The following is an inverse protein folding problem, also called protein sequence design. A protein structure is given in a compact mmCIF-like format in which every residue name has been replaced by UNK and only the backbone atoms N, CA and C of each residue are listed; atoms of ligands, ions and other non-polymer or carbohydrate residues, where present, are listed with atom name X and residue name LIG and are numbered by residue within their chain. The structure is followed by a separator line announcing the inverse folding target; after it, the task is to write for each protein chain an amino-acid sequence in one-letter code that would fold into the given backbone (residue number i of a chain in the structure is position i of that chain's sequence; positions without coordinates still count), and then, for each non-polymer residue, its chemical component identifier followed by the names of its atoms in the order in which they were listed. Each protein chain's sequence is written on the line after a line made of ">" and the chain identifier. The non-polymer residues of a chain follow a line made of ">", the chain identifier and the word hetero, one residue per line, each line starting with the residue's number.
data_IF_609869110965
#
_entry.id   IF_609869110965
#
_cell.length_a   1.000
_cell.length_b   1.000
_cell.length_c   1.000
_cell.angle_alpha   90.00
_cell.angle_beta   90.00
_cell.angle_gamma   90.00
#
_symmetry.space_group_name_H-M   'P 1'
#
loop_
_entity.id
_entity.type
_entity.pdbx_description
1 polymer ?
#
# COMPACT_ATOMS: atom_id res chain seq x y z
N UNK A 1 25.72 39.34 -8.01
CA UNK A 1 27.10 38.40 -7.55
C UNK A 1 26.30 38.44 -6.03
N UNK A 2 25.45 38.53 -5.15
CA UNK A 2 25.35 38.52 -4.01
C UNK A 2 24.12 37.34 -4.03
N UNK A 3 23.55 37.73 -5.15
CA UNK A 3 22.16 37.04 -4.96
C UNK A 3 22.52 35.04 -5.92
N UNK A 4 23.40 35.06 -6.58
CA UNK A 4 23.91 33.87 -6.97
C UNK A 4 24.61 33.36 -5.94
N UNK A 5 25.11 33.62 -5.06
CA UNK A 5 25.50 33.26 -3.88
C UNK A 5 24.47 32.88 -2.71
N UNK A 6 23.60 33.47 -2.37
CA UNK A 6 22.07 33.05 -1.98
C UNK A 6 21.55 32.20 -1.87
N UNK A 7 21.19 32.36 -3.46
CA UNK A 7 20.59 30.88 -4.16
C UNK A 7 21.32 29.24 -3.56
N UNK A 8 22.77 29.53 -4.12
CA UNK A 8 23.63 28.40 -3.44
C UNK A 8 23.88 28.09 -2.38
N UNK A 9 23.42 28.96 -1.28
CA UNK A 9 23.55 28.57 0.29
C UNK A 9 22.42 27.62 0.49
N UNK A 10 21.09 28.73 0.43
CA UNK A 10 19.65 27.86 0.29
C UNK A 10 19.33 26.98 -0.49
N UNK A 11 20.14 26.30 -1.10
CA UNK A 11 20.04 24.99 -2.30
C UNK A 11 20.82 24.15 -1.58
N UNK A 12 21.68 24.30 -0.89
CA UNK A 12 22.76 23.30 0.07
C UNK A 12 21.87 23.71 1.60
N UNK A 13 21.39 24.32 1.77
CA UNK A 13 20.74 24.11 3.18
C UNK A 13 19.47 22.82 3.11
N UNK A 14 18.52 23.17 2.04
CA UNK A 14 17.94 22.52 1.66
C UNK A 14 17.84 21.12 1.31
N UNK A 15 19.31 20.74 0.86
CA UNK A 15 19.80 19.75 0.39
C UNK A 15 20.28 18.58 1.39
N UNK A 16 20.43 19.68 2.72
CA UNK A 16 20.27 18.54 4.04
C UNK A 16 19.37 18.34 5.12
N UNK A 17 18.28 19.05 4.72
CA UNK A 17 17.04 18.20 5.08
C UNK A 17 16.27 17.07 4.37
N UNK A 18 16.34 16.47 4.96
CA UNK A 18 15.64 14.89 4.85
C UNK A 18 13.91 15.49 3.75
N UNK A 19 14.09 14.65 2.67
CA UNK A 19 12.82 14.82 2.36
C UNK A 19 11.54 14.38 3.36
N UNK A 20 10.46 14.83 2.97
CA UNK A 20 9.24 14.66 3.15
C UNK A 20 8.33 13.54 2.63
N UNK A 21 7.75 13.10 3.38
CA UNK A 21 6.37 11.88 2.12
C UNK A 21 4.97 12.70 2.49
N UNK A 22 5.01 13.29 1.97
CA UNK A 22 3.55 14.01 1.72
C UNK A 22 2.24 13.34 1.27
N UNK A 23 1.57 13.05 2.39
CA UNK A 23 0.12 12.54 2.40
C UNK A 23 -0.51 12.53 1.16
N UNK A 24 -0.69 14.13 0.68
CA UNK A 24 -1.34 13.96 -1.00
C UNK A 24 -0.75 13.44 -1.74
N UNK A 25 0.53 13.20 -1.84
CA UNK A 25 0.97 12.33 -3.14
C UNK A 25 0.89 11.04 -2.52
N UNK A 26 0.31 10.72 -1.88
CA UNK A 26 0.44 9.26 -1.95
C UNK A 26 -0.51 8.48 -3.00
N UNK A 27 -0.60 7.24 -3.03
CA UNK A 27 -1.26 6.71 -4.27
C UNK A 27 -3.64 6.95 -3.79
N UNK A 28 -4.22 7.56 -5.05
CA UNK A 28 -5.22 8.08 -5.28
C UNK A 28 -5.97 6.99 -3.83
N UNK A 29 -6.19 6.09 -4.41
CA UNK A 29 -6.87 4.77 -3.18
C UNK A 29 -6.57 5.41 -2.19
N UNK A 30 -5.54 5.25 -1.44
CA UNK A 30 -5.14 5.39 0.11
C UNK A 30 -5.70 6.93 0.05
N UNK A 31 -5.01 7.61 -0.27
CA UNK A 31 -5.31 9.53 -0.17
C UNK A 31 -7.02 9.31 -0.17
N UNK A 32 -7.62 8.58 -0.97
CA UNK A 32 -9.06 9.29 -1.06
C UNK A 32 -9.80 8.76 -0.51
N UNK A 33 -9.29 7.74 0.24
CA UNK A 33 -10.01 6.97 1.46
C UNK A 33 -9.94 7.54 2.44
N UNK A 34 -8.50 8.00 2.89
CA UNK A 34 -8.33 8.47 4.43
C UNK A 34 -8.50 10.08 4.31
N UNK A 35 -8.43 10.53 3.32
CA UNK A 35 -8.00 12.28 3.24
C UNK A 35 -9.53 12.90 4.01
N UNK A 36 -10.21 12.78 4.32
CA UNK A 36 -11.34 13.38 5.19
C UNK A 36 -10.82 13.15 6.93
N UNK A 37 -10.89 11.73 7.18
CA UNK A 37 -10.64 11.67 8.88
C UNK A 37 -8.97 11.85 8.73
N UNK A 38 -8.19 12.17 8.24
CA UNK A 38 -6.66 12.68 8.48
C UNK A 38 -7.05 14.14 8.56
N UNK A 39 -7.71 15.01 8.07
CA UNK A 39 -7.91 16.66 7.88
C UNK A 39 -8.20 16.99 9.25
N UNK A 40 -9.69 16.26 9.41
CA UNK A 40 -9.78 16.05 10.94
C UNK A 40 -9.22 15.28 12.05
N UNK A 41 -7.90 15.03 12.06
CA UNK A 41 -7.18 14.41 13.38
C UNK A 41 -7.31 13.13 13.61
N UNK A 42 -8.26 12.50 12.76
CA UNK A 42 -8.63 11.00 12.87
C UNK A 42 -7.85 10.27 12.53
N UNK A 43 -6.34 9.77 12.57
CA UNK A 43 -5.65 9.20 12.00
C UNK A 43 -5.71 7.67 12.33
N UNK A 44 -6.03 7.51 12.93
CA UNK A 44 -6.69 5.55 13.12
C UNK A 44 -7.21 5.47 12.38
N UNK A 45 -8.21 6.17 12.38
CA UNK A 45 -9.65 5.79 11.31
C UNK A 45 -9.20 6.36 10.15
N UNK A 46 -8.31 7.09 9.50
CA UNK A 46 -7.85 7.19 8.31
C UNK A 46 -6.60 6.69 7.77
N UNK A 47 -6.28 5.85 8.47
CA UNK A 47 -5.56 4.18 7.94
C UNK A 47 -6.38 3.72 8.48
N UNK A 48 -7.67 2.93 8.33
CA UNK A 48 -8.45 2.17 8.49
C UNK A 48 -9.33 2.08 7.38
N UNK A 49 -9.65 3.19 7.32
CA UNK A 49 -9.80 3.63 5.93
C UNK A 49 -9.55 3.08 4.65
N UNK A 50 -8.00 3.61 4.48
CA UNK A 50 -7.12 3.09 3.25
C UNK A 50 -7.27 1.97 3.23
N UNK A 51 -6.86 1.41 4.46
CA UNK A 51 -6.79 -0.35 4.42
C UNK A 51 -7.69 -0.91 3.73
N UNK A 52 -9.00 -0.24 4.53
CA UNK A 52 -10.47 -1.24 3.59
C UNK A 52 -10.74 -1.04 2.31
N UNK A 53 -10.30 0.44 1.96
CA UNK A 53 -10.42 0.54 0.67
C UNK A 53 -9.38 -0.02 -0.89
N UNK A 54 -7.88 -0.74 0.13
CA UNK A 54 -6.99 -1.51 -0.82
C UNK A 54 -7.66 -3.29 -0.40
N UNK A 55 -8.38 -3.39 0.64
CA UNK A 55 -8.80 -4.72 0.51
C UNK A 55 -10.01 -4.77 -0.62
N UNK A 56 -10.74 -3.49 -0.39
CA UNK A 56 -11.79 -3.15 -1.40
C UNK A 56 -11.52 -3.78 -2.81
N UNK A 57 -10.76 -2.97 -3.57
CA UNK A 57 -10.49 -2.79 -4.77
C UNK A 57 -9.59 -4.37 -5.22
N UNK A 58 -8.65 -5.02 -4.09
CA UNK A 58 -8.87 -6.60 -4.37
C UNK A 58 -9.64 -7.61 -5.08
N UNK A 59 -10.73 -7.33 -4.18
CA UNK A 59 -12.17 -8.16 -3.94
C UNK A 59 -12.68 -7.72 -5.27
N UNK A 60 -12.61 -6.47 -6.01
CA UNK A 60 -12.89 -5.88 -6.90
C UNK A 60 -12.57 -6.79 -8.17
N UNK A 61 -11.11 -6.50 -7.98
CA UNK A 61 -10.43 -7.49 -9.40
C UNK A 61 -10.16 -8.76 -9.07
N UNK A 62 -10.45 -9.48 -8.26
CA UNK A 62 -10.75 -11.05 -7.73
C UNK A 62 -11.95 -11.62 -8.14
N UNK A 63 -12.68 -10.59 -8.10
CA UNK A 63 -14.18 -11.05 -7.66
C UNK A 63 -15.02 -11.84 -6.65
N UNK A 64 -14.12 -11.32 -5.77
CA UNK A 64 -13.91 -12.42 -4.53
C UNK A 64 -14.19 -11.52 -3.16
N UNK A 65 -15.12 -12.33 -2.80
CA UNK A 65 -15.88 -11.92 -1.69
C UNK A 65 -16.57 -13.29 -0.34
N UNK A 66 -15.57 -14.43 -0.31
CA UNK A 66 -16.10 -15.49 0.46
C UNK A 66 -15.35 -15.83 1.49
N UNK A 67 -13.96 -15.01 1.69
CA UNK A 67 -13.02 -15.55 2.03
C UNK A 67 -12.96 -13.90 3.65
N UNK A 68 -11.82 -14.51 4.47
CA UNK A 68 -11.85 -13.49 5.05
C UNK A 68 -10.89 -12.59 4.45
N UNK A 69 -10.69 -10.91 5.01
CA UNK A 69 -9.36 -10.56 4.28
C UNK A 69 -7.81 -10.97 3.78
N UNK A 70 -7.45 -11.39 5.14
CA UNK A 70 -6.17 -12.05 5.53
C UNK A 70 -5.94 -13.51 4.72
N UNK A 71 -7.03 -14.22 4.39
CA UNK A 71 -6.62 -15.24 3.81
C UNK A 71 -6.92 -14.77 2.15
N UNK A 72 -7.94 -13.33 1.32
CA UNK A 72 -7.98 -13.12 0.07
C UNK A 72 -6.68 -12.51 -0.05
N UNK A 73 -5.92 -11.90 0.76
CA UNK A 73 -4.28 -11.97 0.70
C UNK A 73 -3.59 -12.88 0.35
N UNK A 74 -3.57 -14.03 0.97
CA UNK A 74 -2.81 -14.96 1.07
C UNK A 74 -3.26 -15.90 -0.38
N UNK A 75 -4.28 -15.47 -0.51
CA UNK A 75 -4.78 -16.70 -2.04
C UNK A 75 -4.57 -15.97 -2.86
N UNK A 76 -4.39 -14.66 -2.70
CA UNK A 76 -4.35 -13.74 -4.38
C UNK A 76 -3.18 -14.01 -4.60
N UNK A 77 -1.96 -14.13 -3.89
CA UNK A 77 -0.85 -13.81 -3.77
C UNK A 77 0.11 -15.58 -3.60
N UNK A 78 -1.18 -16.07 -3.60
CA UNK A 78 -0.28 -17.88 -3.47
C UNK A 78 0.37 -18.32 -4.43
N UNK A 79 1.40 -19.16 -4.08
CA UNK A 79 2.00 -19.37 -5.55
C UNK A 79 1.57 -20.48 -5.99
N UNK A 80 0.21 -21.06 -5.35
CA UNK A 80 -0.50 -22.33 -6.50
C UNK A 80 -0.93 -21.78 -7.93
N UNK A 81 -1.15 -22.35 -8.55
CA UNK A 81 -1.64 -21.67 -10.00
C UNK A 81 -2.68 -21.54 -10.01
N UNK A 82 -3.41 -20.52 -10.94
CA UNK A 82 -4.68 -19.56 -10.50
C UNK A 82 -6.01 -20.79 -11.00
N UNK A 83 -7.04 -20.39 -10.81
CA UNK A 83 -8.37 -21.15 -10.95
C UNK A 83 -9.51 -20.15 -11.38
N UNK A 84 -10.37 -20.68 -11.98
CA UNK A 84 -11.81 -20.04 -12.18
C UNK A 84 -12.40 -19.08 -11.21
N UNK A 85 -12.29 -20.01 -10.05
CA UNK A 85 -12.85 -19.86 -8.65
C UNK A 85 -11.96 -18.87 -7.49
N UNK A 86 -10.28 -19.07 -8.31
CA UNK A 86 -8.92 -18.37 -7.46
C UNK A 86 -8.36 -17.63 -7.99
N UNK A 87 -8.47 -16.59 -8.53
CA UNK A 87 -7.49 -16.19 -9.51
C UNK A 87 -6.44 -14.80 -8.59
N UNK A 88 -5.50 -15.05 -9.20
CA UNK A 88 -4.08 -14.88 -8.49
C UNK A 88 -4.00 -13.09 -9.27
N UNK A 89 -2.85 -12.78 -8.35
CA UNK A 89 -2.40 -11.59 -8.59
C UNK A 89 -0.73 -11.99 -8.84
N UNK A 90 0.05 -11.40 -10.09
CA UNK A 90 1.37 -11.97 -10.51
C UNK A 90 2.13 -10.69 -10.96
N UNK A 91 3.39 -10.30 -10.44
CA UNK A 91 4.17 -9.55 -10.79
C UNK A 91 4.33 -9.40 -12.37
N UNK A 92 4.37 -8.44 -13.68
CA UNK A 92 4.35 -8.71 -14.83
C UNK A 92 5.92 -9.21 -15.27
N UNK A 93 5.72 -10.34 -16.23
CA UNK A 93 6.95 -10.77 -17.09
C UNK A 93 7.06 -12.24 -17.02
N UNK A 94 8.28 -13.00 -17.14
CA UNK A 94 8.70 -13.85 -17.12
C UNK A 94 9.10 -14.13 -15.77
N UNK A 95 7.64 -15.99 -15.29
CA UNK A 95 7.66 -15.82 -14.12
C UNK A 95 9.19 -16.58 -13.09
N UNK A 96 10.06 -17.01 -14.34
CA UNK A 96 11.52 -17.36 -14.31
C UNK A 96 12.63 -16.54 -14.29
N UNK A 97 12.29 -15.29 -13.95
CA UNK A 97 13.18 -14.03 -14.00
C UNK A 97 13.64 -14.18 -12.36
N UNK A 98 14.60 -14.04 -12.17
CA UNK A 98 14.67 -13.68 -10.64
C UNK A 98 14.35 -12.34 -10.20
N UNK A 99 13.81 -10.80 -10.30
CA UNK A 99 13.17 -10.08 -10.10
C UNK A 99 11.81 -10.20 -9.91
N UNK A 100 10.79 -10.75 -11.60
CA UNK A 100 9.79 -11.44 -10.91
C UNK A 100 9.28 -12.24 -10.22
N UNK A 101 9.97 -13.15 -10.19
CA UNK A 101 10.15 -14.45 -8.31
C UNK A 101 10.28 -13.58 -7.33
N UNK A 102 11.12 -12.97 -7.31
CA UNK A 102 11.57 -12.01 -6.07
C UNK A 102 10.30 -11.44 -5.64
N UNK A 103 9.37 -10.82 -6.54
CA UNK A 103 8.74 -9.58 -6.31
C UNK A 103 7.38 -10.87 -6.03
N UNK A 104 7.30 -11.70 -6.53
CA UNK A 104 5.81 -12.74 -6.09
C UNK A 104 6.01 -13.28 -4.77
N UNK A 105 7.35 -13.60 -4.79
CA UNK A 105 7.44 -13.94 -3.13
C UNK A 105 7.30 -13.20 -2.29
N UNK A 106 7.83 -11.68 -2.41
CA UNK A 106 8.02 -11.12 -1.47
C UNK A 106 6.22 -10.27 -1.32
N UNK A 107 5.57 -10.79 -2.50
CA UNK A 107 4.05 -9.64 -2.14
C UNK A 107 3.27 -11.23 -1.51
N UNK A 108 3.62 -12.23 -1.62
CA UNK A 108 2.77 -12.94 -0.52
C UNK A 108 3.16 -12.91 0.70
N UNK A 109 4.47 -12.74 1.26
CA UNK A 109 4.72 -12.28 2.66
C UNK A 109 4.15 -10.62 2.69
N UNK A 110 4.13 -9.72 2.12
CA UNK A 110 4.18 -8.60 2.48
C UNK A 110 2.56 -8.21 2.68
N UNK A 111 1.87 -8.72 2.14
CA UNK A 111 0.48 -8.00 1.57
C UNK A 111 -0.38 -9.07 3.13
N UNK A 112 -0.15 -9.93 3.42
CA UNK A 112 -1.06 -10.70 4.51
C UNK A 112 -0.28 -9.85 5.72
N UNK A 113 0.98 -9.41 5.44
CA UNK A 113 1.89 -9.09 6.83
C UNK A 113 1.04 -7.22 7.40
N UNK A 114 0.64 -6.66 5.71
CA UNK A 114 0.23 -5.40 6.27
C UNK A 114 -1.08 -5.36 6.67
N UNK A 115 -1.97 -6.80 6.20
CA UNK A 115 -3.21 -7.05 6.85
C UNK A 115 -3.59 -7.11 8.30
N UNK A 116 -2.27 -7.85 8.97
CA UNK A 116 -2.43 -8.24 10.36
C UNK A 116 -1.87 -6.98 11.08
N UNK A 117 -0.94 -6.48 10.88
CA UNK A 117 0.03 -5.31 11.36
C UNK A 117 -0.69 -3.90 11.32
N UNK A 118 -1.01 -3.45 9.97
CA UNK A 118 -1.57 -2.27 10.17
C UNK A 118 -3.27 -2.17 10.10
N UNK A 119 -3.88 -3.13 9.29
CA UNK A 119 -5.41 -2.73 9.37
C UNK A 119 -6.01 -3.58 10.27
N UNK A 120 -5.45 -4.55 10.70
CA UNK A 120 -6.34 -5.17 12.06
C UNK A 120 -6.03 -4.29 13.45
N UNK A 121 -4.89 -4.01 13.45
CA UNK A 121 -4.88 -2.77 14.84
C UNK A 121 -5.76 -1.85 14.60
N UNK A 122 -5.54 -1.02 13.00
CA UNK A 122 -6.43 0.39 13.38
C UNK A 122 -7.43 0.37 13.14
N UNK A 123 -7.84 -1.48 13.03
CA UNK A 123 -9.77 -1.29 13.14
C UNK A 123 -10.16 -1.83 14.43
N UNK A 124 -9.33 -2.22 15.73
CA UNK A 124 -9.17 -3.32 16.75
C UNK A 124 -8.80 -2.44 17.84
N UNK A 125 -7.84 -1.93 17.75
CA UNK A 125 -7.28 -1.10 18.86
C UNK A 125 -7.86 0.17 18.75
N UNK A 126 -8.55 1.04 20.35
CA UNK A 126 -8.89 2.16 20.02
C UNK A 126 -7.65 3.13 20.72
N UNK A 127 -6.98 2.56 20.55
CA UNK A 127 -5.63 3.96 21.10
C UNK A 127 -5.54 4.50 20.00
N UNK A 128 -5.47 5.78 20.12
CA UNK A 128 -4.82 6.88 19.91
C UNK A 128 -3.43 6.86 18.75
N UNK A 129 -3.44 7.08 17.30
CA UNK A 129 -2.32 7.04 16.85
C UNK A 129 -1.99 8.18 16.09
N UNK A 130 -0.29 8.68 16.64
CA UNK A 130 -0.03 9.86 16.31
C UNK A 130 0.42 10.03 14.64
N UNK A 131 0.19 11.32 14.27
CA UNK A 131 0.41 11.58 12.70
C UNK A 131 1.49 10.75 11.75
N UNK A 132 3.09 10.97 12.92
CA UNK A 132 3.71 10.56 11.72
C UNK A 132 3.80 8.99 12.19
N UNK A 133 3.11 8.41 12.98
CA UNK A 133 3.16 6.60 12.55
C UNK A 133 2.06 6.67 11.61
N UNK A 134 1.14 7.27 11.92
CA UNK A 134 -0.10 7.15 10.89
C UNK A 134 0.33 7.51 9.31
N UNK A 135 1.42 8.08 9.04
CA UNK A 135 1.94 8.49 8.03
C UNK A 135 3.14 8.01 6.99
N UNK A 136 3.36 6.85 8.18
CA UNK A 136 4.51 5.32 7.70
C UNK A 136 3.53 4.66 7.44
N UNK A 137 2.44 4.24 8.24
CA UNK A 137 1.55 3.28 7.67
C UNK A 137 0.97 3.62 6.86
N UNK A 138 0.23 4.78 6.53
CA UNK A 138 -0.45 5.49 4.82
C UNK A 138 0.58 5.15 3.85
N UNK A 139 1.88 5.23 3.89
CA UNK A 139 2.67 5.12 2.76
C UNK A 139 3.41 4.00 2.75
N UNK A 140 3.04 3.49 3.51
CA UNK A 140 2.85 1.44 3.40
C UNK A 140 2.09 1.17 2.89
N UNK A 141 0.78 1.12 2.96
CA UNK A 141 -0.52 1.26 2.25
C UNK A 141 -0.47 1.50 1.04
N UNK A 142 0.09 2.47 0.69
CA UNK A 142 0.32 3.31 -0.62
C UNK A 142 1.19 2.60 -1.75
N UNK A 143 2.21 2.32 -0.96
CA UNK A 143 3.44 1.30 -1.53
C UNK A 143 2.60 0.14 -2.23
N UNK A 144 2.47 -0.55 -1.06
CA UNK A 144 1.06 -1.65 -1.72
C UNK A 144 0.43 -1.95 -2.68
N UNK A 145 -0.38 -0.68 -2.21
CA UNK A 145 -1.47 -0.29 -3.39
C UNK A 145 -0.97 -0.12 -4.77
N UNK A 146 0.41 0.67 -5.17
CA UNK A 146 1.25 0.54 -6.70
C UNK A 146 1.52 -0.30 -6.72
N UNK A 147 2.24 -1.09 -5.86
CA UNK A 147 2.08 -3.09 -6.63
C UNK A 147 1.29 -3.50 -6.92
N UNK A 148 0.25 -3.78 -6.22
CA UNK A 148 -1.18 -4.49 -6.65
C UNK A 148 -1.20 -3.77 -8.20
N UNK A 149 -1.03 -2.25 -8.37
CA UNK A 149 -1.60 -1.99 -9.86
C UNK A 149 -0.85 -2.70 -10.75
N UNK A 150 0.90 -2.82 -10.33
CA UNK A 150 1.21 -3.47 -11.79
C UNK A 150 1.36 -4.53 -11.64
N UNK A 151 0.66 -5.39 -10.89
CA UNK A 151 0.44 -6.77 -10.90
C UNK A 151 -0.58 -7.10 -12.36
N UNK A 152 -0.68 -8.30 -12.59
CA UNK A 152 -1.14 -8.99 -13.81
C UNK A 152 -2.48 -9.98 -12.96
N UNK A 153 -3.88 -10.01 -13.64
CA UNK A 153 -5.25 -10.56 -12.74
C UNK A 153 -4.67 -11.80 -13.64
N UNK A 154 -4.72 -13.05 -12.91
CA UNK A 154 -4.61 -14.33 -13.72
C UNK A 154 -5.64 -15.43 -13.05
N UNK A 155 -6.78 -15.65 -14.19
CA UNK A 155 -8.26 -15.84 -13.82
C UNK A 155 -8.20 -17.51 -14.16
N UNK A 156 -7.23 -18.42 -14.42
CA UNK A 156 -6.91 -19.67 -14.87
C UNK A 156 -7.56 -19.79 -16.19
N UNK A 157 -8.59 -18.86 -16.79
CA UNK A 157 -9.04 -19.19 -18.21
C UNK A 157 -8.28 -19.81 -19.26
#
# INVERSE_FOLDING_TARGET
>A
MAIGRLDGLIAKAEAEVPPTVGVATMHPLVWNAAKRLWRDDHYREAVASAAEALVAQVKIMTGRNDVSETDLWRQTFSADPPAPDKPRLRWPGEPSDRHVKSMNDGLRLLAPGVQLTIRNPATHVLSDLGEQEATEQLATLSLLARWVDECQLLDGM
#
